data_IF_750205781108
#
_entry.id   IF_750205781108
#
_cell.length_a   1.000
_cell.length_b   1.000
_cell.length_c   1.000
_cell.angle_alpha   90.00
_cell.angle_beta   90.00
_cell.angle_gamma   90.00
#
_symmetry.space_group_name_H-M   'P 1'
#
loop_
_entity.id
_entity.type
_entity.pdbx_description
1 polymer ?
#
# COMPACT_ATOMS: atom_id res chain seq x y z
N UNK A 1 4.60 9.80 31.64
CA UNK A 1 6.20 11.16 31.12
C UNK A 1 6.17 11.61 32.26
N UNK A 2 4.60 12.52 32.28
CA UNK A 2 5.13 13.85 32.83
C UNK A 2 5.50 14.13 34.47
N UNK A 3 5.51 12.56 34.78
CA UNK A 3 5.83 12.33 36.21
C UNK A 3 7.19 12.30 36.51
N UNK A 4 7.94 12.42 35.44
CA UNK A 4 9.47 11.73 35.29
C UNK A 4 10.06 13.04 34.38
N UNK A 5 9.47 13.77 33.45
CA UNK A 5 10.31 14.83 32.91
C UNK A 5 9.89 16.13 33.64
N UNK A 6 8.78 15.50 34.82
CA UNK A 6 7.87 17.25 34.70
C UNK A 6 7.50 18.24 33.94
N UNK A 7 7.58 17.75 32.18
CA UNK A 7 6.78 18.71 30.97
C UNK A 7 5.68 17.98 30.91
N UNK A 8 4.69 18.55 30.45
CA UNK A 8 3.25 18.18 29.49
C UNK A 8 4.12 18.30 27.82
N UNK A 9 4.19 17.01 27.87
CA UNK A 9 4.98 16.54 26.17
C UNK A 9 3.48 17.28 25.32
N UNK A 10 3.76 17.88 24.13
CA UNK A 10 2.90 17.88 23.44
C UNK A 10 2.96 17.61 22.11
N UNK A 11 1.82 16.71 21.39
CA UNK A 11 1.89 15.85 20.33
C UNK A 11 2.60 16.63 19.50
N UNK A 12 3.35 15.80 18.81
CA UNK A 12 4.14 16.90 17.43
C UNK A 12 3.09 16.72 16.34
N UNK A 13 2.42 17.68 15.83
CA UNK A 13 1.33 18.13 15.15
C UNK A 13 2.31 18.10 13.66
N UNK A 14 3.15 18.25 13.58
CA UNK A 14 3.96 17.44 12.27
C UNK A 14 3.59 15.98 12.04
N UNK A 15 4.14 15.55 12.44
CA UNK A 15 3.53 14.53 12.61
C UNK A 15 2.13 13.78 12.15
N UNK A 16 1.02 14.36 13.28
CA UNK A 16 -0.15 14.20 13.21
C UNK A 16 -0.62 14.62 11.88
N UNK A 17 0.17 15.64 11.29
CA UNK A 17 -0.45 16.23 10.17
C UNK A 17 -0.14 15.39 8.85
N UNK A 18 1.34 14.79 8.56
CA UNK A 18 1.68 13.92 7.65
C UNK A 18 0.79 12.75 8.17
N UNK A 19 0.30 12.23 9.06
CA UNK A 19 0.44 10.47 9.05
C UNK A 19 -1.85 10.45 8.47
N UNK A 20 -2.27 12.24 8.84
CA UNK A 20 -3.73 12.11 8.81
C UNK A 20 -3.31 12.43 7.07
N UNK A 21 -2.15 13.29 6.21
CA UNK A 21 -2.46 13.37 5.34
C UNK A 21 -2.59 11.60 4.29
N UNK A 22 -1.57 11.02 5.09
CA UNK A 22 -1.24 9.39 4.43
C UNK A 22 -2.48 8.88 4.38
N UNK A 23 -2.85 9.16 5.36
CA UNK A 23 -4.48 8.06 5.86
C UNK A 23 -5.65 8.65 4.81
N UNK A 24 -5.59 9.46 4.43
CA UNK A 24 -6.47 10.49 3.66
C UNK A 24 -6.27 9.99 1.98
N UNK A 25 -5.24 9.20 2.04
CA UNK A 25 -4.45 9.34 0.38
C UNK A 25 -4.92 8.19 0.13
N UNK A 26 -4.22 7.56 1.06
CA UNK A 26 -3.44 5.80 0.96
C UNK A 26 -4.44 5.02 1.75
N UNK A 27 -5.78 5.84 2.38
CA UNK A 27 -6.52 4.55 3.32
C UNK A 27 -5.99 4.72 4.75
N UNK A 28 -6.90 4.30 5.77
CA UNK A 28 -6.91 4.19 7.30
C UNK A 28 -5.59 3.54 7.81
N UNK A 29 -5.69 2.16 6.97
CA UNK A 29 -4.91 0.55 6.94
C UNK A 29 -4.00 1.34 6.77
N UNK A 30 -3.19 1.29 5.75
CA UNK A 30 -1.97 1.72 5.21
C UNK A 30 -1.33 3.09 6.22
N UNK A 31 -1.96 3.59 6.77
CA UNK A 31 -1.50 4.48 7.60
C UNK A 31 -1.38 4.08 9.14
N UNK A 32 -1.83 3.41 9.37
CA UNK A 32 -1.92 2.58 10.82
C UNK A 32 -0.30 1.72 10.85
N UNK A 33 -0.58 0.42 9.71
CA UNK A 33 0.75 -0.55 9.11
C UNK A 33 1.44 0.48 8.44
N UNK A 34 2.02 1.40 8.36
CA UNK A 34 3.25 2.75 8.79
C UNK A 34 3.70 2.91 9.91
N UNK A 35 3.08 3.11 10.66
CA UNK A 35 2.87 3.75 12.33
C UNK A 35 3.60 2.33 12.85
N UNK A 36 2.75 1.57 12.84
CA UNK A 36 3.66 0.37 13.25
C UNK A 36 4.90 -0.33 12.98
N UNK A 37 5.29 -0.13 11.48
CA UNK A 37 6.29 -0.08 11.26
C UNK A 37 7.71 0.89 12.19
N UNK A 38 7.42 2.10 12.50
CA UNK A 38 8.22 2.61 13.45
C UNK A 38 8.14 2.43 15.03
N UNK A 39 7.01 1.85 15.82
CA UNK A 39 6.83 1.38 16.90
C UNK A 39 7.63 0.40 17.31
N UNK A 40 7.82 -0.83 16.40
CA UNK A 40 8.61 -1.92 16.65
C UNK A 40 10.50 -1.26 17.38
N UNK A 41 10.52 -0.23 16.26
CA UNK A 41 11.85 0.29 17.38
C UNK A 41 11.97 0.77 18.61
N UNK A 42 10.50 1.53 19.02
CA UNK A 42 10.06 1.79 20.41
C UNK A 42 10.20 0.99 21.27
N UNK A 43 9.85 -0.72 20.99
CA UNK A 43 9.82 -1.52 21.59
C UNK A 43 11.20 -2.19 22.49
N UNK A 44 12.19 -2.09 21.69
CA UNK A 44 13.89 -2.07 22.02
C UNK A 44 14.21 -0.78 23.12
N UNK A 45 13.73 0.16 22.24
CA UNK A 45 13.98 1.26 23.67
C UNK A 45 13.40 1.51 25.02
N UNK A 46 11.91 0.83 25.33
CA UNK A 46 11.48 0.59 26.63
C UNK A 46 12.16 -0.74 27.66
N UNK A 47 12.62 -2.16 26.56
CA UNK A 47 13.56 -2.55 27.46
C UNK A 47 14.58 -2.56 28.12
N UNK A 48 15.34 -1.72 27.35
CA UNK A 48 16.42 -0.87 28.02
C UNK A 48 16.14 0.17 29.23
N UNK A 49 15.23 0.75 28.76
CA UNK A 49 14.32 1.82 29.58
C UNK A 49 13.90 0.57 31.10
N UNK A 50 13.62 -0.28 30.73
CA UNK A 50 13.30 -1.10 32.09
C UNK A 50 14.07 -1.72 33.29
N UNK A 51 15.57 -1.64 32.46
CA UNK A 51 16.49 -2.09 33.63
C UNK A 51 16.69 -0.60 34.17
N UNK A 52 16.36 0.59 34.25
CA UNK A 52 16.35 1.68 35.00
C UNK A 52 15.23 2.21 35.57
N UNK A 53 13.54 1.89 35.11
CA UNK A 53 12.76 2.36 35.75
C UNK A 53 12.00 1.18 35.11
N UNK A 54 11.49 0.36 35.89
CA UNK A 54 10.70 -1.03 35.97
C UNK A 54 8.97 -0.24 35.36
N UNK A 55 8.56 0.81 35.83
CA UNK A 55 7.17 1.35 35.18
C UNK A 55 6.99 1.39 33.60
N UNK A 56 8.41 1.38 32.95
CA UNK A 56 8.17 1.23 31.33
C UNK A 56 7.54 0.22 30.96
N UNK A 57 7.39 -0.76 31.66
CA UNK A 57 7.16 -2.53 30.97
C UNK A 57 5.18 -1.84 30.91
N UNK A 58 5.02 -1.42 32.03
CA UNK A 58 3.37 -0.65 31.91
C UNK A 58 2.89 0.33 31.04
N UNK A 59 3.75 0.98 30.52
CA UNK A 59 3.67 1.87 29.49
C UNK A 59 3.70 1.29 28.19
N UNK A 60 4.92 0.37 28.34
CA UNK A 60 4.69 -1.13 27.29
C UNK A 60 3.37 -1.66 26.77
N UNK A 61 3.01 -2.30 27.87
CA UNK A 61 1.65 -3.17 28.10
C UNK A 61 0.39 -2.30 27.75
N UNK A 62 0.45 -0.89 27.85
CA UNK A 62 -0.82 -0.35 27.39
C UNK A 62 -0.20 0.60 25.68
N UNK A 63 0.83 0.32 25.43
CA UNK A 63 0.77 0.80 23.56
C UNK A 63 0.64 -0.66 23.11
N UNK A 64 0.93 -1.83 23.58
CA UNK A 64 0.83 -3.01 23.21
C UNK A 64 -0.77 -3.81 22.78
N UNK A 65 -1.78 -2.79 24.06
CA UNK A 65 -2.78 -2.92 24.29
C UNK A 65 -3.69 -1.98 23.20
N UNK A 66 -3.08 -1.08 22.82
CA UNK A 66 -3.62 0.62 21.87
C UNK A 66 -3.96 -0.15 20.61
N UNK A 67 -2.13 -0.69 20.34
CA UNK A 67 -1.40 -1.00 19.28
C UNK A 67 -2.71 -2.37 18.93
N UNK A 68 -2.92 -3.29 19.23
CA UNK A 68 -3.73 -4.44 18.58
C UNK A 68 -5.32 -3.72 19.05
N UNK A 69 -5.82 -3.17 19.57
CA UNK A 69 -7.41 -2.13 19.27
C UNK A 69 -7.17 -1.95 17.83
N UNK A 70 -5.57 -0.79 17.52
CA UNK A 70 -5.80 -0.47 16.23
C UNK A 70 -6.19 -1.14 15.02
N UNK A 71 -5.35 -2.42 15.31
CA UNK A 71 -5.05 -3.48 14.49
C UNK A 71 -6.39 -4.33 14.13
N UNK A 72 -6.67 -4.07 15.11
CA UNK A 72 -8.61 -5.08 15.34
C UNK A 72 -9.38 -4.13 14.51
N UNK A 73 -9.06 -2.78 14.24
CA UNK A 73 -9.90 -1.86 13.43
C UNK A 73 -9.25 -1.86 12.10
N UNK A 74 -8.47 -2.29 11.89
CA UNK A 74 -7.54 -2.52 10.40
C UNK A 74 -9.02 -3.77 10.19
N UNK A 75 -9.51 -3.25 8.67
CA UNK A 75 -10.04 -4.01 7.33
C UNK A 75 -9.30 -4.99 6.69
N UNK A 76 -8.47 -5.86 7.35
CA UNK A 76 -8.05 -7.18 6.89
C UNK A 76 -8.22 -7.37 5.59
N UNK A 77 -9.46 -7.58 5.59
CA UNK A 77 -9.84 -7.70 4.03
C UNK A 77 -9.27 -7.16 2.56
N UNK A 78 -9.41 -5.76 2.93
CA UNK A 78 -8.44 -4.73 2.02
C UNK A 78 -7.09 -5.30 1.67
N UNK A 79 -6.17 -5.02 3.15
CA UNK A 79 -4.62 -5.73 2.97
C UNK A 79 -4.48 -6.91 2.36
N UNK A 80 -5.28 -7.87 2.00
CA UNK A 80 -4.99 -8.93 1.88
C UNK A 80 -5.35 -8.74 0.11
N UNK A 81 -5.75 -7.63 -0.22
CA UNK A 81 -5.80 -7.23 -2.13
C UNK A 81 -4.76 -6.13 -2.00
N UNK A 82 -4.31 -5.50 -1.45
CA UNK A 82 -2.84 -4.68 -1.25
C UNK A 82 -1.97 -5.52 -1.91
N UNK A 83 -1.25 -6.60 -2.12
CA UNK A 83 -0.16 -7.81 -2.52
C UNK A 83 -0.51 -7.63 -4.10
N UNK A 84 -1.59 -8.45 -4.43
CA UNK A 84 -2.47 -8.33 -5.61
C UNK A 84 -2.54 -6.84 -6.58
N UNK A 85 -3.10 -5.90 -5.91
CA UNK A 85 -2.76 -4.90 -6.56
C UNK A 85 -1.41 -4.41 -6.65
N UNK A 86 -0.20 -4.37 -5.97
CA UNK A 86 0.87 -3.54 -6.29
C UNK A 86 1.46 -5.03 -7.23
N UNK A 87 1.10 -6.41 -6.91
CA UNK A 87 1.77 -6.94 -8.55
C UNK A 87 1.27 -6.10 -9.74
N UNK A 88 -0.22 -6.28 -9.59
CA UNK A 88 -0.95 -5.39 -11.08
C UNK A 88 0.26 -4.63 -11.55
N UNK A 89 0.48 -3.42 -10.73
CA UNK A 89 1.03 -2.13 -11.20
C UNK A 89 2.22 -2.50 -11.42
N UNK A 90 3.06 -3.07 -10.78
CA UNK A 90 4.18 -3.43 -11.08
C UNK A 90 4.32 -4.57 -12.30
N UNK A 91 3.76 -5.08 -12.84
CA UNK A 91 3.98 -5.90 -13.92
C UNK A 91 3.13 -4.80 -15.08
N UNK A 92 2.30 -4.05 -15.07
CA UNK A 92 1.61 -2.94 -16.33
C UNK A 92 2.74 -1.86 -16.38
N UNK A 93 3.46 -1.61 -15.07
CA UNK A 93 4.68 -0.77 -15.65
C UNK A 93 5.72 -0.85 -15.89
N UNK A 94 6.19 -2.80 -16.14
CA UNK A 94 7.80 -3.15 -17.06
C UNK A 94 7.04 -3.83 -18.04
N UNK A 95 5.57 -4.50 -18.37
CA UNK A 95 5.13 -4.58 -19.64
C UNK A 95 4.94 -3.29 -20.27
N UNK A 96 4.35 -2.50 -20.13
CA UNK A 96 3.88 -1.13 -20.97
C UNK A 96 5.04 -0.37 -21.21
N UNK A 97 5.78 -0.13 -20.26
CA UNK A 97 7.49 0.72 -20.59
C UNK A 97 7.96 0.03 -21.42
N UNK A 98 7.92 -1.48 -21.47
CA UNK A 98 9.06 -2.02 -22.85
C UNK A 98 8.39 -1.92 -23.83
N UNK A 99 6.94 -1.99 -24.08
CA UNK A 99 5.93 -1.97 -25.17
C UNK A 99 5.81 -0.82 -25.76
N UNK A 100 5.89 0.79 -24.66
CA UNK A 100 5.93 1.96 -25.13
C UNK A 100 7.17 2.04 -25.51
N UNK A 101 8.33 2.15 -25.39
CA UNK A 101 9.54 2.07 -25.57
C UNK A 101 9.85 1.47 -26.69
N UNK A 102 9.85 0.29 -27.42
CA UNK A 102 9.77 -0.67 -28.14
C UNK A 102 8.63 0.36 -29.54
N UNK A 103 8.10 0.51 -29.18
CA UNK A 103 6.78 1.63 -30.34
C UNK A 103 7.56 2.67 -30.96
N UNK A 104 8.01 3.72 -29.47
CA UNK A 104 8.59 4.72 -29.59
C UNK A 104 9.77 4.63 -30.97
N UNK A 105 10.83 3.62 -30.42
CA UNK A 105 11.74 3.77 -31.39
C UNK A 105 11.62 3.33 -32.67
N UNK A 106 10.72 2.97 -32.73
CA UNK A 106 9.68 1.78 -34.36
C UNK A 106 9.15 3.02 -34.94
N UNK A 107 8.54 3.89 -34.27
CA UNK A 107 7.15 4.47 -35.13
C UNK A 107 7.50 6.30 -34.60
N UNK A 108 7.20 6.71 -35.33
CA UNK A 108 7.50 7.94 -35.53
C UNK A 108 6.17 9.00 -35.25
N UNK A 109 4.66 8.22 -35.21
CA UNK A 109 3.83 8.72 -34.94
C UNK A 109 2.90 8.37 -33.46
N UNK A 110 3.01 9.64 -32.51
CA UNK A 110 2.51 9.33 -31.16
C UNK A 110 1.17 8.67 -30.92
N UNK A 111 -0.07 9.16 -31.80
CA UNK A 111 -0.97 8.23 -31.62
C UNK A 111 -1.25 7.13 -32.50
N UNK A 112 -0.08 6.52 -32.81
CA UNK A 112 -0.46 5.48 -32.99
C UNK A 112 -0.05 4.24 -32.18
N UNK A 113 1.34 5.31 -31.26
CA UNK A 113 1.81 4.27 -30.40
C UNK A 113 0.62 4.42 -28.99
N UNK A 114 0.30 5.56 -29.03
CA UNK A 114 -0.85 5.35 -28.10
C UNK A 114 -2.34 4.55 -27.85
N UNK A 115 -2.41 4.33 -29.12
CA UNK A 115 -3.56 3.11 -29.63
C UNK A 115 -2.94 2.24 -29.67
N UNK A 116 -2.08 1.60 -29.95
CA UNK A 116 -1.23 0.19 -29.99
C UNK A 116 -0.86 -0.10 -28.25
N UNK A 117 -0.57 1.17 -27.38
CA UNK A 117 -0.21 1.07 -25.84
C UNK A 117 -1.69 0.81 -25.16
N UNK A 118 -2.60 1.41 -26.03
CA UNK A 118 -4.32 1.75 -25.03
C UNK A 118 -5.04 -0.25 -26.05
N UNK A 119 -4.58 -0.96 -26.55
CA UNK A 119 -5.22 -2.24 -27.31
C UNK A 119 -4.43 -3.30 -26.17
N UNK A 120 -3.45 -2.68 -26.22
CA UNK A 120 -2.27 -3.80 -25.24
C UNK A 120 -2.51 -3.84 -23.84
N UNK A 121 -2.64 -2.56 -23.39
CA UNK A 121 -2.91 -2.64 -22.13
C UNK A 121 -4.57 -2.81 -21.55
N UNK A 122 -5.26 -2.88 -22.18
CA UNK A 122 -7.02 -3.07 -22.00
C UNK A 122 -6.71 -5.09 -22.29
N UNK A 123 -5.99 -5.56 -23.12
CA UNK A 123 -5.62 -6.87 -23.30
C UNK A 123 -5.18 -7.60 -22.03
N UNK A 124 -3.78 -6.78 -21.69
CA UNK A 124 -3.12 -7.16 -20.06
C UNK A 124 -3.95 -7.06 -18.86
N UNK A 125 -5.03 -5.81 -19.31
CA UNK A 125 -5.72 -5.53 -18.04
C UNK A 125 -6.35 -6.76 -17.67
N UNK A 126 -7.17 -7.34 -18.57
CA UNK A 126 -8.00 -8.51 -18.92
C UNK A 126 -7.49 -9.60 -18.61
N UNK A 127 -6.29 -9.75 -19.07
CA UNK A 127 -5.51 -10.74 -18.90
C UNK A 127 -5.21 -11.22 -16.88
N UNK A 128 -4.45 -10.47 -16.48
CA UNK A 128 -4.09 -10.51 -15.34
C UNK A 128 -5.40 -10.12 -14.06
N UNK A 129 -5.99 -9.76 -14.76
CA UNK A 129 -7.11 -9.82 -13.75
C UNK A 129 -7.94 -11.25 -13.87
N UNK A 130 -8.31 -11.85 -14.72
CA UNK A 130 -8.54 -12.95 -15.37
C UNK A 130 -7.47 -14.02 -14.32
N UNK A 131 -6.33 -13.60 -14.54
CA UNK A 131 -5.34 -14.86 -14.00
C UNK A 131 -5.13 -14.75 -12.02
N UNK A 132 -5.55 -13.41 -11.91
CA UNK A 132 -6.09 -13.32 -10.53
C UNK A 132 -7.18 -13.83 -9.97
N UNK A 133 -8.18 -13.71 -10.78
CA UNK A 133 -9.13 -14.53 -10.00
C UNK A 133 -9.49 -15.90 -10.27
N UNK A 134 -8.50 -16.80 -11.03
CA UNK A 134 -8.40 -18.15 -10.87
C UNK A 134 -7.44 -18.84 -9.84
N UNK A 135 -6.05 -17.64 -9.60
CA UNK A 135 -5.41 -18.03 -8.79
C UNK A 135 -6.02 -18.15 -7.28
N UNK A 136 -6.55 -16.31 -7.06
CA UNK A 136 -7.50 -17.02 -6.06
C UNK A 136 -8.42 -17.89 -5.95
N UNK A 137 -9.09 -18.26 -6.68
CA UNK A 137 -10.03 -19.16 -6.31
C UNK A 137 -10.04 -20.73 -6.20
N UNK A 138 -8.48 -20.90 -7.04
CA UNK A 138 -7.76 -22.30 -6.87
C UNK A 138 -7.21 -22.57 -5.54
N UNK A 139 -7.16 -21.48 -4.59
CA UNK A 139 -6.71 -21.10 -3.04
C UNK A 139 -7.73 -20.84 -1.99
N UNK A 140 -8.93 -21.33 -3.16
CA UNK A 140 -10.43 -21.40 -1.90
C UNK A 140 -10.94 -19.97 -1.68
N UNK A 141 -10.14 -19.23 -1.83
CA UNK A 141 -10.86 -17.60 -1.48
C UNK A 141 -12.20 -17.67 -1.96
N UNK A 142 -13.35 -17.13 -0.62
CA UNK A 142 -14.68 -16.33 -1.41
C UNK A 142 -14.42 -15.21 -2.20
N UNK A 143 -13.25 -14.52 -1.90
CA UNK A 143 -13.48 -12.80 -2.29
C UNK A 143 -12.56 -12.77 -3.81
N UNK A 144 -12.27 -13.50 -4.57
CA UNK A 144 -11.30 -14.09 -5.70
C UNK A 144 -11.82 -12.92 -6.33
N UNK A 145 -13.46 -12.76 -6.88
CA UNK A 145 -13.45 -11.94 -7.89
C UNK A 145 -14.08 -10.52 -7.76
N UNK A 146 -13.37 -10.03 -5.90
CA UNK A 146 -12.89 -8.83 -5.33
C UNK A 146 -11.34 -8.52 -5.69
N UNK A 147 -10.62 -9.36 -5.73
CA UNK A 147 -9.33 -9.31 -5.71
C UNK A 147 -8.76 -9.10 -6.92
N UNK A 148 -9.23 -9.64 -7.81
CA UNK A 148 -9.51 -9.47 -9.49
C UNK A 148 -9.61 -8.00 -10.20
N UNK A 149 -10.80 -7.53 -9.30
CA UNK A 149 -11.51 -6.61 -9.52
C UNK A 149 -10.34 -5.21 -9.23
N UNK A 150 -9.65 -5.15 -7.88
CA UNK A 150 -9.04 -4.43 -7.57
C UNK A 150 -7.15 -4.61 -8.21
N UNK A 151 -7.43 -6.00 -8.94
CA UNK A 151 -5.88 -5.93 -9.29
C UNK A 151 -6.27 -5.81 -10.97
N UNK A 152 -7.16 -5.72 -11.69
CA UNK A 152 -7.72 -5.34 -13.01
C UNK A 152 -7.51 -3.54 -12.62
N UNK A 153 -8.17 -2.96 -11.48
CA UNK A 153 -8.34 -1.53 -11.83
C UNK A 153 -7.03 -0.82 -11.28
N UNK A 154 -6.38 -1.36 -10.61
CA UNK A 154 -4.62 -1.21 -10.55
C UNK A 154 -3.68 -1.37 -11.66
N UNK A 155 -4.55 -1.94 -12.48
CA UNK A 155 -3.43 -2.03 -13.80
C UNK A 155 -3.78 -1.33 -14.48
N UNK A 156 -5.19 -1.04 -15.10
CA UNK A 156 -5.73 -0.10 -16.00
C UNK A 156 -5.57 1.35 -15.62
N UNK A 157 -5.65 1.89 -14.15
CA UNK A 157 -4.94 2.87 -13.85
C UNK A 157 -3.41 3.33 -14.37
N UNK A 158 -2.50 2.48 -14.13
CA UNK A 158 -1.35 2.64 -14.17
C UNK A 158 -1.25 2.75 -15.76
N UNK A 159 -1.59 1.64 -16.77
CA UNK A 159 -1.71 1.99 -18.05
C UNK A 159 -1.90 3.47 -18.55
N UNK A 160 -3.23 3.02 -18.13
CA UNK A 160 -3.60 5.23 -18.45
C UNK A 160 -2.72 5.66 -18.47
N UNK A 161 -1.85 6.42 -16.94
CA UNK A 161 -1.16 7.27 -16.54
C UNK A 161 0.31 7.01 -17.61
N UNK A 162 0.54 5.36 -17.47
CA UNK A 162 1.75 5.26 -19.03
C UNK A 162 1.80 5.69 -19.88
N UNK A 163 0.14 6.32 -21.22
CA UNK A 163 -0.29 6.54 -22.48
C UNK A 163 -0.23 7.62 -22.17
N UNK A 164 -0.20 8.04 -21.39
CA UNK A 164 -0.79 10.12 -20.84
C UNK A 164 0.08 11.22 -21.96
N UNK A 165 1.58 10.54 -21.58
CA UNK A 165 2.31 11.63 -22.57
C UNK A 165 2.58 11.18 -24.34
N UNK A 166 1.40 10.44 -24.66
CA UNK A 166 1.89 9.89 -25.67
C UNK A 166 -0.15 10.74 -26.72
N UNK A 167 -0.48 10.90 -26.11
CA UNK A 167 -1.78 11.77 -26.25
C UNK A 167 -1.77 13.14 -26.66
#
# INVERSE_FOLDING_TARGET
WQRYTGEAMKPQRGKVLRFSLIARVFGFTFAVKLMEKGEAKAQISYEELAREAPEALDIRADEEAHEQALLAMLDEERLSYVGSMVLGMNDAMVEMTGTLAGLTLAMQNTRLIALSGLITGIAATLSMASSEYLSSKSEGREDAFKSATYTGIAYLVTVALLILPYL
#
